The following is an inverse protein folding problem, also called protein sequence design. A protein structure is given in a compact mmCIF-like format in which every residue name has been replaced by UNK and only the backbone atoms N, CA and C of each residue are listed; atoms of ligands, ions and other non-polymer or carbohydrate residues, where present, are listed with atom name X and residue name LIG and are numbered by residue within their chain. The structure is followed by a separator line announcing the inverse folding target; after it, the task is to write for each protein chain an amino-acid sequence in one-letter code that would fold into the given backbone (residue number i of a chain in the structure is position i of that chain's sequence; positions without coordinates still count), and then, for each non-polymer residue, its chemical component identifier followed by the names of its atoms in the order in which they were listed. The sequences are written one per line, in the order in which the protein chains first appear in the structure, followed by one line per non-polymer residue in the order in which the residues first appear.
data_IF_988842021160
#
_entry.id   IF_988842021160
#
_cell.length_a   1.000
_cell.length_b   1.000
_cell.length_c   1.000
_cell.angle_alpha   90.00
_cell.angle_beta   90.00
_cell.angle_gamma   90.00
#
_symmetry.space_group_name_H-M   'P 1'
#
loop_
_entity.id
_entity.type
_entity.pdbx_description
1 polymer ?
#
# COMPACT_ATOMS: atom_id res chain seq x y z
N UNK A 1 21.25 13.00 12.09
CA UNK A 1 21.13 12.99 10.43
C UNK A 1 21.51 11.54 10.02
N UNK A 2 20.16 11.47 9.04
CA UNK A 2 20.08 10.08 8.11
C UNK A 2 21.76 10.32 7.12
N UNK A 3 22.12 8.51 7.46
CA UNK A 3 23.27 8.38 6.31
C UNK A 3 22.23 7.11 5.22
N UNK A 4 22.58 7.83 4.01
CA UNK A 4 22.23 6.60 2.99
C UNK A 4 22.34 5.33 2.83
N UNK A 5 21.13 4.36 3.12
CA UNK A 5 21.66 3.19 3.22
C UNK A 5 21.65 2.24 1.55
N UNK A 6 23.03 1.90 1.45
CA UNK A 6 23.06 1.25 0.15
C UNK A 6 23.02 -0.05 -0.15
N UNK A 7 22.34 -0.76 -0.63
CA UNK A 7 22.40 -1.89 -0.91
C UNK A 7 23.44 -3.16 0.01
N UNK A 8 24.66 -2.44 -0.86
CA UNK A 8 25.80 -2.94 -0.01
C UNK A 8 25.98 -3.45 1.25
N UNK A 9 25.50 -2.02 2.04
CA UNK A 9 25.20 -1.96 3.55
C UNK A 9 24.55 -2.69 3.71
N UNK A 10 23.10 -3.33 3.18
CA UNK A 10 22.08 -3.68 3.89
C UNK A 10 22.40 -5.59 3.25
N UNK A 11 23.32 -6.15 2.29
CA UNK A 11 23.80 -6.88 1.85
C UNK A 11 24.44 -7.53 3.12
N UNK A 12 25.18 -6.71 3.84
CA UNK A 12 25.87 -7.20 5.40
C UNK A 12 25.53 -7.45 6.66
N UNK A 13 24.20 -6.87 6.71
CA UNK A 13 22.88 -6.95 8.02
C UNK A 13 22.58 -8.58 7.05
N UNK A 14 22.21 -8.90 8.50
CA UNK A 14 21.99 -10.32 8.87
C UNK A 14 20.39 -9.83 9.54
N UNK A 15 19.60 -9.99 7.95
CA UNK A 15 18.25 -10.01 8.01
C UNK A 15 17.39 -10.49 7.27
N UNK A 16 16.51 -10.67 7.33
CA UNK A 16 15.42 -11.39 6.37
C UNK A 16 14.76 -10.54 5.32
N UNK A 17 14.49 -11.26 4.08
CA UNK A 17 14.61 -11.41 2.77
C UNK A 17 13.93 -9.70 2.69
N UNK A 18 12.56 -10.04 3.53
CA UNK A 18 11.30 -8.91 3.79
C UNK A 18 11.68 -7.76 4.51
N UNK A 19 12.24 -8.35 5.36
CA UNK A 19 13.15 -6.46 5.92
C UNK A 19 14.03 -6.09 5.09
N UNK A 20 15.04 -6.85 4.31
CA UNK A 20 15.79 -6.43 3.75
C UNK A 20 14.64 -5.47 2.11
N UNK A 21 14.04 -5.64 1.52
CA UNK A 21 12.85 -5.14 1.18
C UNK A 21 12.49 -3.79 1.18
N UNK A 22 12.31 -3.62 3.24
CA UNK A 22 11.66 -2.70 3.29
C UNK A 22 12.62 -1.37 3.61
N UNK A 23 14.02 -1.95 3.80
CA UNK A 23 15.16 -1.36 3.69
C UNK A 23 16.02 -0.61 2.53
N UNK A 24 15.30 -1.44 1.33
CA UNK A 24 15.83 -1.03 -0.40
C UNK A 24 14.80 -0.30 -0.78
N UNK A 25 13.87 -0.07 -0.41
CA UNK A 25 12.46 1.13 -0.73
C UNK A 25 11.65 0.12 -1.44
N UNK A 26 11.13 -1.33 -1.71
CA UNK A 26 10.29 -1.75 -1.81
C UNK A 26 8.70 -1.22 -1.19
N UNK A 27 9.07 -1.12 -0.15
CA UNK A 27 8.17 -0.05 0.55
C UNK A 27 7.87 1.63 0.60
N UNK A 28 8.62 2.01 -0.36
CA UNK A 28 8.82 3.33 -1.05
C UNK A 28 7.47 3.75 -0.99
N UNK A 29 7.11 4.57 -0.86
CA UNK A 29 5.77 5.70 -0.73
C UNK A 29 4.71 5.06 -1.71
N UNK A 30 3.49 4.25 -1.38
CA UNK A 30 2.53 3.88 -2.18
C UNK A 30 1.77 4.95 -3.19
N UNK A 31 1.64 4.50 -4.34
CA UNK A 31 0.24 5.61 -4.72
C UNK A 31 -0.79 6.01 -4.21
N UNK A 32 -1.69 6.90 -4.46
CA UNK A 32 -2.97 6.97 -3.52
C UNK A 32 -4.00 5.68 -4.04
N UNK A 33 -4.05 5.31 -5.16
CA UNK A 33 -4.44 4.68 -5.78
C UNK A 33 -4.27 2.74 -5.10
N UNK A 34 -2.60 2.74 -5.15
CA UNK A 34 -2.34 1.31 -4.86
C UNK A 34 -2.88 1.66 -2.98
N UNK A 35 -2.55 2.41 -2.56
CA UNK A 35 -3.15 2.47 -0.92
C UNK A 35 -4.72 2.31 -0.65
N UNK A 36 -5.49 3.13 -1.59
CA UNK A 36 -6.75 2.36 -1.05
C UNK A 36 -7.42 1.12 -1.55
N UNK A 37 -6.74 0.59 -3.11
CA UNK A 37 -6.61 -1.21 -3.35
C UNK A 37 -6.47 -1.97 -2.13
N UNK A 38 -5.09 -1.53 -1.39
CA UNK A 38 -4.77 -2.28 -0.34
C UNK A 38 -5.63 -2.32 0.84
N UNK A 39 -6.23 -1.02 1.18
CA UNK A 39 -7.17 -1.46 2.16
C UNK A 39 -8.48 -1.59 1.89
N UNK A 40 -8.86 -1.63 0.45
CA UNK A 40 -10.03 -2.48 -0.07
C UNK A 40 -9.97 -3.91 0.45
N UNK A 41 -8.67 -3.93 0.39
CA UNK A 41 -8.73 -5.63 0.62
C UNK A 41 -8.07 -6.43 1.83
N UNK A 42 -8.24 -5.35 2.79
CA UNK A 42 -9.00 -5.90 4.36
C UNK A 42 -9.78 -6.79 4.25
N UNK A 43 -10.52 -6.45 3.70
CA UNK A 43 -11.74 -7.99 3.60
C UNK A 43 -11.72 -8.41 1.68
N UNK A 44 -11.97 -9.67 1.95
CA UNK A 44 -11.95 -10.37 0.68
C UNK A 44 -13.04 -9.50 -0.20
N UNK A 45 -12.23 -9.43 -2.03
CA UNK A 45 -13.61 -9.06 -2.56
C UNK A 45 -12.43 -9.22 -4.32
N UNK A 46 -14.12 -8.64 -5.12
CA UNK A 46 -13.66 -8.93 -6.42
C UNK A 46 -13.65 -7.87 -7.52
N UNK A 47 -12.82 -7.81 -8.52
CA UNK A 47 -12.78 -6.51 -9.11
C UNK A 47 -13.51 -5.27 -9.22
N UNK A 48 -15.22 -5.30 -9.16
CA UNK A 48 -16.12 -4.71 -8.80
C UNK A 48 -15.87 -3.37 -7.78
N UNK A 49 -15.75 -4.56 -6.73
CA UNK A 49 -16.02 -4.16 -5.17
C UNK A 49 -14.85 -3.37 -5.19
N UNK A 50 -13.39 -3.96 -5.38
CA UNK A 50 -12.81 -2.88 -5.17
C UNK A 50 -12.97 -1.78 -5.97
N UNK A 51 -12.97 -1.86 -7.15
CA UNK A 51 -13.50 -0.48 -7.45
C UNK A 51 -14.64 0.51 -6.65
N UNK A 52 -15.36 0.16 -6.02
CA UNK A 52 -16.82 0.49 -5.88
C UNK A 52 -16.16 1.35 -4.57
N UNK A 53 -15.10 0.11 -3.55
CA UNK A 53 -14.62 0.77 -2.31
C UNK A 53 -13.80 1.41 -2.51
N UNK A 54 -12.68 1.62 -3.49
CA UNK A 54 -11.65 2.71 -3.59
C UNK A 54 -12.00 3.92 -3.92
N UNK A 55 -12.82 4.29 -4.73
CA UNK A 55 -13.96 5.51 -4.81
C UNK A 55 -14.65 5.83 -3.91
N UNK A 56 -15.36 4.80 -2.88
CA UNK A 56 -15.98 5.67 -1.66
C UNK A 56 -14.85 5.70 -0.45
N UNK A 57 -13.87 4.96 -0.39
CA UNK A 57 -12.90 5.64 0.90
C UNK A 57 -12.01 6.95 0.06
N UNK A 58 -12.22 7.34 -0.95
CA UNK A 58 -11.20 8.11 -1.80
C UNK A 58 -12.54 9.92 -1.86
N UNK A 59 -13.82 9.06 -1.48
CA UNK A 59 -14.54 10.67 -1.62
C UNK A 59 -14.92 10.91 -3.70
N UNK A 60 -14.64 9.58 -3.79
CA UNK A 60 -15.00 9.98 -5.82
C UNK A 60 -13.08 10.36 -6.02
N UNK A 61 -12.25 10.62 -5.85
CA UNK A 61 -10.83 10.74 -5.65
C UNK A 61 -10.40 10.05 -6.92
N UNK A 62 -10.57 8.64 -6.30
CA UNK A 62 -9.92 7.30 -7.26
C UNK A 62 -10.88 6.99 -7.90
N UNK A 63 -10.88 6.87 -8.95
CA UNK A 63 -11.66 6.12 -10.04
C UNK A 63 -11.27 5.42 -10.61
N UNK A 64 -10.94 4.39 -10.60
CA UNK A 64 -9.69 3.09 -11.69
C UNK A 64 -10.92 2.75 -12.83
N UNK A 65 -10.19 2.52 -14.12
CA UNK A 65 -10.62 1.68 -14.64
C UNK A 65 -10.84 0.15 -15.36
N UNK A 66 -11.03 -0.36 -15.62
CA UNK A 66 -11.06 -2.19 -15.25
C UNK A 66 -9.48 -2.44 -15.28
N UNK A 67 -9.20 -2.24 -16.58
CA UNK A 67 -7.75 -2.48 -16.87
C UNK A 67 -6.57 -1.97 -16.20
N UNK A 68 -6.74 -0.75 -15.75
CA UNK A 68 -5.62 -0.29 -14.99
C UNK A 68 -5.69 -1.20 -13.54
N UNK A 69 -7.25 -1.70 -12.88
CA UNK A 69 -7.45 -2.17 -11.36
C UNK A 69 -6.51 -3.39 -12.22
N UNK A 70 -7.02 -4.27 -12.94
CA UNK A 70 -6.41 -5.59 -12.83
C UNK A 70 -4.91 -5.56 -13.33
N UNK A 71 -4.21 -4.62 -14.25
CA UNK A 71 -2.93 -4.71 -14.27
C UNK A 71 -2.19 -4.35 -13.00
N UNK A 72 -2.73 -3.85 -11.99
CA UNK A 72 -2.30 -3.05 -10.30
C UNK A 72 -2.40 -4.31 -10.08
N UNK A 73 -3.88 -5.28 -9.64
CA UNK A 73 -3.68 -6.37 -9.02
C UNK A 73 -2.57 -7.42 -9.44
N UNK A 74 -2.26 -7.93 -10.58
CA UNK A 74 -1.50 -8.88 -11.14
C UNK A 74 0.06 -8.32 -10.51
N UNK A 75 0.10 -7.03 -10.36
CA UNK A 75 1.50 -6.62 -10.10
C UNK A 75 1.34 -6.81 -8.40
N UNK A 76 0.20 -6.66 -7.79
CA UNK A 76 0.64 -6.46 -6.05
C UNK A 76 0.50 -8.15 -6.03
N UNK A 77 -0.06 -9.05 -6.91
CA UNK A 77 0.32 -10.51 -6.78
C UNK A 77 1.59 -11.24 -6.65
N UNK A 78 2.39 -10.04 -7.67
CA UNK A 78 3.58 -10.82 -7.97
C UNK A 78 4.41 -10.19 -7.04
N UNK A 79 4.02 -9.34 -6.39
CA UNK A 79 5.16 -8.76 -4.79
C UNK A 79 4.89 -9.76 -3.71
N UNK A 80 3.56 -10.23 -4.10
CA UNK A 80 3.35 -11.32 -2.62
C UNK A 80 1.81 -10.36 -1.29
N UNK A 81 1.56 -9.18 -2.11
CA UNK A 81 1.11 -7.93 -1.14
C UNK A 81 -0.08 -8.89 -1.24
N UNK A 82 -0.84 -9.57 -2.10
CA UNK A 82 -2.31 -9.99 -1.75
C UNK A 82 -2.32 -11.31 -2.91
N UNK A 83 -3.31 -11.91 -2.81
CA UNK A 83 -3.57 -13.92 -3.49
C UNK A 83 -4.86 -13.31 -3.55
N UNK A 84 -4.87 -14.40 -5.39
CA UNK A 84 -6.39 -14.35 -5.59
C UNK A 84 -6.92 -15.69 -5.16
N UNK A 85 -8.39 -16.14 -4.38
CA UNK A 85 -9.02 -16.65 -4.07
C UNK A 85 -10.48 -16.74 -4.70
N UNK A 86 -10.64 -18.12 -5.04
CA UNK A 86 -11.87 -18.68 -5.64
C UNK A 86 -13.23 -18.04 -4.90
N UNK A 87 -14.04 -17.26 -5.66
CA UNK A 87 -15.24 -16.96 -5.37
C UNK A 87 -16.45 -17.99 -4.15
N UNK A 88 -16.92 -17.19 -3.80
CA UNK A 88 -17.53 -18.30 -2.69
C UNK A 88 -18.81 -18.44 -3.63
N UNK A 89 -19.54 -18.20 -4.34
CA UNK A 89 -20.37 -18.44 -5.26
C UNK A 89 -20.06 -19.80 -6.09
N UNK A 90 -18.72 -20.08 -6.21
CA UNK A 90 -18.42 -21.14 -7.36
C UNK A 90 -18.59 -20.65 -8.98
N UNK A 91 -18.52 -19.20 -8.60
CA UNK A 91 -18.42 -17.98 -9.90
C UNK A 91 -16.73 -18.25 -10.39
N UNK A 92 -16.81 -17.67 -11.87
CA UNK A 92 -15.74 -17.52 -12.25
C UNK A 92 -14.52 -16.31 -11.59
N UNK A 93 -15.53 -15.45 -10.74
CA UNK A 93 -15.19 -14.64 -10.40
C UNK A 93 -13.86 -14.68 -8.94
N UNK A 94 -12.66 -13.99 -9.56
CA UNK A 94 -11.96 -14.34 -8.90
C UNK A 94 -12.19 -13.00 -7.23
N UNK A 95 -11.79 -13.38 -6.16
CA UNK A 95 -11.72 -12.47 -5.35
C UNK A 95 -10.33 -12.81 -4.71
N UNK A 96 -9.95 -11.30 -4.29
CA UNK A 96 -8.43 -11.07 -3.50
C UNK A 96 -8.27 -10.51 -2.73
N UNK A 97 -7.49 -10.52 -1.76
CA UNK A 97 -7.32 -10.76 -0.28
C UNK A 97 -5.28 -10.43 -0.20
N UNK A 98 -5.75 -9.16 1.34
CA UNK A 98 -4.42 -9.27 1.84
C UNK A 98 -3.40 -10.23 2.17
N UNK A 99 -1.85 -10.33 1.80
CA UNK A 99 -1.61 -11.60 2.80
C UNK A 99 -0.74 -10.80 3.83
N UNK A 100 -0.21 -11.47 4.62
CA UNK A 100 0.69 -10.93 5.63
C UNK A 100 1.76 -10.13 5.45
N UNK A 101 2.13 -10.34 4.35
CA UNK A 101 3.01 -9.02 3.75
C UNK A 101 2.56 -7.98 3.35
N UNK A 102 1.06 -8.04 2.96
CA UNK A 102 0.77 -6.80 2.36
C UNK A 102 -0.34 -5.94 3.63
N UNK A 103 -0.27 -6.76 4.35
CA UNK A 103 -0.94 -6.04 5.43
C UNK A 103 0.62 -5.33 6.59
N UNK A 104 1.44 -5.87 6.56
CA UNK A 104 2.86 -5.00 7.24
C UNK A 104 2.98 -3.62 6.11
N UNK A 105 2.96 -4.16 4.59
CA UNK A 105 2.99 -3.02 3.87
C UNK A 105 2.21 -2.03 4.14
N UNK A 106 1.24 -2.44 4.29
CA UNK A 106 -0.34 -1.33 4.42
C UNK A 106 -0.35 -0.38 5.48
N UNK A 107 0.10 -1.03 6.98
CA UNK A 107 0.34 -0.76 8.11
C UNK A 107 1.96 0.60 8.23
N UNK A 108 2.57 -0.26 7.48
CA UNK A 108 3.99 0.76 7.53
C UNK A 108 3.75 2.12 6.68
N UNK A 109 2.86 2.24 5.66
CA UNK A 109 2.40 3.15 4.72
C UNK A 109 1.57 4.41 5.79
N UNK A 110 0.90 3.41 6.54
CA UNK A 110 -0.21 4.25 7.42
C UNK A 110 0.98 5.19 8.94
N UNK A 111 1.67 4.33 8.91
CA UNK A 111 3.58 4.79 9.75
C UNK A 111 3.64 5.85 8.98
N UNK A 112 3.76 6.00 7.71
CA UNK A 112 4.77 6.87 7.20
C UNK A 112 3.97 8.30 6.73
N UNK A 113 2.85 8.14 6.48
CA UNK A 113 1.89 8.95 6.14
C UNK A 113 1.58 9.86 7.35
N UNK A 114 1.22 9.38 8.51
CA UNK A 114 1.17 9.75 9.56
C UNK A 114 2.42 10.90 10.22
N UNK A 115 3.31 10.31 10.32
CA UNK A 115 4.76 10.97 10.30
C UNK A 115 4.98 12.55 9.55
N UNK A 116 4.32 11.78 8.23
CA UNK A 116 4.84 13.34 7.42
C UNK A 116 3.45 14.43 7.36
N UNK A 117 2.17 14.05 8.03
CA UNK A 117 1.23 14.75 8.52
C UNK A 117 1.75 15.72 9.86
N UNK A 118 2.39 14.93 10.59
CA UNK A 118 2.53 15.10 11.54
C UNK A 118 3.63 16.11 11.46
N UNK A 119 4.91 16.01 11.05
CA UNK A 119 5.82 16.95 10.28
C UNK A 119 5.24 18.42 9.45
N UNK A 120 4.18 18.11 8.94
CA UNK A 120 3.71 19.11 8.04
C UNK A 120 3.31 20.15 8.96
N UNK A 121 2.06 19.66 10.18
CA UNK A 121 1.47 20.15 10.66
C UNK A 121 2.29 21.05 11.85
N UNK A 122 3.46 20.41 12.21
CA UNK A 122 3.91 21.04 13.73
C UNK A 122 4.97 22.46 12.53
N UNK A 123 5.77 22.31 11.48
CA UNK A 123 5.76 23.10 10.25
C UNK A 123 5.27 24.45 10.35
N UNK A 124 4.25 23.94 9.72
CA UNK A 124 3.03 24.64 9.51
C UNK A 124 2.34 25.79 10.45
N UNK A 125 2.31 25.01 11.74
CA UNK A 125 1.75 25.63 13.01
C UNK A 125 2.49 26.60 13.27
N UNK A 126 4.20 26.78 13.29
CA UNK A 126 5.06 27.54 14.26
C UNK A 126 4.63 28.37 12.93
N UNK A 127 5.20 28.24 11.94
CA UNK A 127 4.73 29.78 11.01
C UNK A 127 3.45 30.32 11.28
N UNK A 128 2.66 29.74 11.67
CA UNK A 128 1.06 30.55 11.91
C UNK A 128 1.29 31.18 13.01
N UNK A 129 1.87 30.91 13.98
CA UNK A 129 2.00 31.13 15.38
C UNK A 129 2.88 32.41 15.22
N UNK A 130 3.74 32.45 14.86
CA UNK A 130 4.46 33.63 14.39
C UNK A 130 4.19 34.75 14.24
N UNK A 131 3.07 34.71 12.56
CA UNK A 131 2.03 35.06 12.02
C UNK A 131 1.19 36.07 12.84
#
# INVERSE_FOLDING_TARGET
MVTDITEDDIATLDISRDERSILVGEFAALTESTYYILLSLVTPRHGYGIMQETEKLSGGRVRLAAGTLYGALNSLCEKGWIFPLPGEDGSRRKEYKLTEKGFKVLRGEVGRLRELADNGERILGEVCDEG
#
